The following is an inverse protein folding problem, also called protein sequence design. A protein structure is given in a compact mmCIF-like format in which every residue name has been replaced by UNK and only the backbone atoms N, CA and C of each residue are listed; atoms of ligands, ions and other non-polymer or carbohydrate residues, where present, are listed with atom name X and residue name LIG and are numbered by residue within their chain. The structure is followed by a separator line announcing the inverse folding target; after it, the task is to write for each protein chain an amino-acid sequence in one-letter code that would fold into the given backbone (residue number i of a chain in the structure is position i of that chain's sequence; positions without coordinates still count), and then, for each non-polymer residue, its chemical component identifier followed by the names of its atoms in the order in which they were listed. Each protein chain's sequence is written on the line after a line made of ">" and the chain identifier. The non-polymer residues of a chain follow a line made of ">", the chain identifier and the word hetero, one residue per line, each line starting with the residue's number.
data_IF_555834131889
#
_entry.id   IF_555834131889
#
_cell.length_a   1.000
_cell.length_b   1.000
_cell.length_c   1.000
_cell.angle_alpha   90.00
_cell.angle_beta   90.00
_cell.angle_gamma   90.00
#
_symmetry.space_group_name_H-M   'P 1'
#
loop_
_entity.id
_entity.type
_entity.pdbx_description
1 polymer ?
#
# COMPACT_ATOMS: atom_id res chain seq x y z
N UNK A 1 -19.14 -7.24 -10.02
CA UNK A 1 -18.57 -5.97 -10.92
C UNK A 1 -17.40 -5.69 -10.43
N UNK A 2 -16.81 -6.08 -11.44
CA UNK A 2 -15.21 -4.94 -11.63
C UNK A 2 -15.10 -4.08 -11.53
N UNK A 3 -14.42 -2.61 -10.67
CA UNK A 3 -14.69 -1.39 -10.77
C UNK A 3 -13.04 -1.18 -11.00
N UNK A 4 -12.52 -1.42 -12.87
CA UNK A 4 -11.32 -1.26 -12.84
C UNK A 4 -11.15 0.08 -13.52
N UNK A 5 -10.38 1.02 -12.44
CA UNK A 5 -10.48 2.38 -12.26
C UNK A 5 -9.31 2.65 -14.03
N UNK A 6 -10.57 3.33 -14.71
CA UNK A 6 -9.97 4.33 -15.71
C UNK A 6 -8.02 4.67 -15.70
N UNK A 7 -7.48 4.30 -16.92
CA UNK A 7 -6.25 4.17 -17.56
C UNK A 7 -5.82 5.25 -16.50
N UNK A 8 -5.97 6.63 -16.64
CA UNK A 8 -5.93 8.00 -16.04
C UNK A 8 -5.73 7.97 -14.28
N UNK A 9 -6.53 7.36 -13.65
CA UNK A 9 -6.46 6.58 -12.45
C UNK A 9 -5.94 5.77 -11.26
N UNK A 10 -5.53 4.71 -12.36
CA UNK A 10 -4.55 3.77 -12.12
C UNK A 10 -2.71 4.48 -11.35
N UNK A 11 -3.02 3.61 -9.93
CA UNK A 11 -1.48 3.96 -9.88
C UNK A 11 -0.11 3.81 -10.46
N UNK A 12 0.19 4.92 -10.95
CA UNK A 12 1.57 4.84 -11.96
C UNK A 12 2.81 4.05 -10.96
N UNK A 13 3.55 3.76 -12.01
CA UNK A 13 5.16 2.78 -11.09
C UNK A 13 5.89 3.67 -10.60
N UNK A 14 5.97 5.22 -10.68
CA UNK A 14 6.58 5.96 -10.15
C UNK A 14 6.01 6.24 -8.78
N UNK A 15 5.00 6.33 -8.75
CA UNK A 15 3.69 6.33 -7.44
C UNK A 15 4.20 5.02 -6.44
N UNK A 16 4.24 4.53 -7.00
CA UNK A 16 3.97 3.02 -6.61
C UNK A 16 5.66 2.91 -5.43
N UNK A 17 6.65 3.12 -6.39
CA UNK A 17 7.99 3.46 -5.92
C UNK A 17 8.23 3.64 -4.28
N UNK A 18 7.19 4.70 -3.89
CA UNK A 18 7.06 5.68 -2.55
C UNK A 18 7.55 4.21 -1.26
N UNK A 19 6.61 2.89 -1.65
CA UNK A 19 6.04 2.07 -0.99
C UNK A 19 7.10 1.13 -0.49
N UNK A 20 8.41 1.53 -1.41
CA UNK A 20 10.02 1.07 -1.48
C UNK A 20 10.18 1.12 -0.09
N UNK A 21 11.42 0.41 0.97
CA UNK A 21 12.53 0.69 1.63
C UNK A 21 11.13 1.59 2.65
N UNK A 22 10.24 1.08 3.14
CA UNK A 22 9.30 1.69 4.06
C UNK A 22 8.59 0.82 5.19
N UNK A 23 8.74 0.63 6.47
CA UNK A 23 8.01 -0.37 7.58
C UNK A 23 6.61 0.05 7.75
N UNK A 24 6.04 -0.87 7.74
CA UNK A 24 4.47 -0.79 8.16
C UNK A 24 4.42 -0.05 9.80
N UNK A 25 4.28 1.21 9.73
CA UNK A 25 3.99 2.21 11.06
C UNK A 25 2.52 2.94 10.49
N UNK A 26 2.74 4.43 11.89
CA UNK A 26 1.25 5.26 11.27
C UNK A 26 1.52 6.55 10.17
N UNK A 27 3.04 6.43 10.00
CA UNK A 27 3.23 7.41 8.80
C UNK A 27 3.11 6.90 7.21
N UNK A 28 3.14 5.01 7.00
CA UNK A 28 2.34 4.75 5.78
C UNK A 28 1.39 4.79 5.30
N UNK A 29 1.10 6.59 5.39
CA UNK A 29 -0.11 7.12 4.76
C UNK A 29 -0.43 7.97 4.27
N UNK A 30 -0.85 8.19 3.59
CA UNK A 30 -1.52 9.50 2.40
C UNK A 30 -1.04 10.65 3.14
N UNK A 31 -0.84 11.79 2.28
CA UNK A 31 0.02 12.92 2.79
C UNK A 31 0.95 12.71 4.07
N UNK A 32 1.42 11.81 4.58
CA UNK A 32 2.55 11.33 4.80
C UNK A 32 3.45 10.76 4.64
N UNK A 33 4.01 9.60 4.90
CA UNK A 33 4.84 9.13 3.73
C UNK A 33 4.91 8.69 2.65
N UNK A 34 3.69 9.11 1.83
CA UNK A 34 3.04 8.51 0.65
C UNK A 34 2.48 10.05 0.37
N UNK A 35 3.00 10.42 -0.91
CA UNK A 35 2.20 11.41 -1.98
C UNK A 35 0.53 11.10 -2.56
N UNK A 36 -0.14 12.22 -1.94
CA UNK A 36 -1.17 12.01 -2.93
C UNK A 36 -1.62 12.00 -4.36
N UNK A 37 -2.52 11.79 -5.31
CA UNK A 37 -2.58 11.55 -6.49
C UNK A 37 -3.51 12.33 -6.92
N UNK A 38 -3.36 13.09 -7.92
CA UNK A 38 -4.53 14.33 -8.17
C UNK A 38 -5.33 13.37 -8.77
N UNK A 39 -6.61 13.79 -8.43
CA UNK A 39 -7.47 13.58 -9.07
C UNK A 39 -8.08 12.08 -8.75
N UNK A 40 -7.30 10.97 -8.35
CA UNK A 40 -7.47 9.62 -8.05
C UNK A 40 -7.37 9.64 -5.78
N UNK A 41 -8.19 10.18 -5.96
CA UNK A 41 -7.98 9.92 -3.79
C UNK A 41 -8.31 8.13 -3.62
N UNK A 42 -9.09 7.61 -4.21
CA UNK A 42 -9.95 6.66 -4.10
C UNK A 42 -9.03 5.52 -4.31
N UNK A 43 -8.10 6.14 -5.36
CA UNK A 43 -6.57 4.68 -6.36
C UNK A 43 -5.81 4.95 -4.84
N UNK A 44 -5.49 5.80 -4.69
CA UNK A 44 -4.11 6.18 -3.27
C UNK A 44 -4.54 5.88 -2.14
N UNK A 45 -5.98 6.02 -1.57
CA UNK A 45 -6.02 5.31 -0.03
C UNK A 45 -6.30 3.77 -0.25
N UNK A 46 -6.74 3.38 -1.61
CA UNK A 46 -7.23 1.94 -1.78
C UNK A 46 -5.81 1.00 -1.70
N UNK A 47 -4.71 1.79 -2.65
CA UNK A 47 -3.55 1.39 -2.79
C UNK A 47 -2.73 0.84 -1.31
N UNK A 48 -2.50 2.58 -0.93
CA UNK A 48 -1.72 2.62 0.45
C UNK A 48 -2.36 1.54 1.03
N UNK A 49 -3.91 1.19 1.55
CA UNK A 49 -4.66 0.40 2.79
C UNK A 49 -4.25 -1.14 2.10
N UNK A 50 -4.13 -1.55 0.67
CA UNK A 50 -3.60 -2.74 0.37
C UNK A 50 -2.18 -3.24 0.80
N UNK A 51 -1.38 -2.25 0.32
CA UNK A 51 0.06 -2.68 0.66
C UNK A 51 0.10 -2.72 2.22
N UNK A 52 -0.56 -1.85 3.06
CA UNK A 52 -0.28 -2.28 4.53
C UNK A 52 -0.99 -3.43 5.36
N UNK A 53 -2.07 -3.77 4.64
CA UNK A 53 -2.70 -5.19 4.62
C UNK A 53 -1.96 -6.42 3.85
N UNK A 54 -1.24 -6.42 3.45
CA UNK A 54 0.01 -6.83 2.38
C UNK A 54 1.31 -7.48 3.28
N UNK A 55 1.47 -6.09 4.35
CA UNK A 55 2.47 -6.16 5.35
C UNK A 55 2.67 -6.77 6.47
N UNK A 56 1.35 -7.05 7.03
CA UNK A 56 0.53 -6.83 8.04
C UNK A 56 0.75 -8.40 8.05
N UNK A 57 -0.15 -9.36 7.06
CA UNK A 57 -0.12 -10.55 6.56
C UNK A 57 1.83 -11.17 6.85
N UNK A 58 2.52 -10.42 6.26
CA UNK A 58 3.39 -10.86 6.32
C UNK A 58 4.63 -10.96 7.18
N UNK A 59 4.60 -9.91 7.90
CA UNK A 59 4.88 -9.82 9.76
C UNK A 59 4.03 -11.18 10.15
N UNK A 60 2.43 -11.22 10.19
CA UNK A 60 2.25 -12.57 11.17
C UNK A 60 2.53 -13.53 10.06
N UNK A 61 2.24 -14.00 9.53
CA UNK A 61 3.25 -15.20 8.85
C UNK A 61 4.79 -15.34 9.19
N UNK A 62 5.72 -14.48 9.19
CA UNK A 62 6.91 -14.46 9.29
C UNK A 62 7.03 -14.60 11.10
N UNK A 63 6.39 -14.41 11.57
CA UNK A 63 6.27 -14.15 13.08
C UNK A 63 5.92 -15.72 13.41
N UNK A 64 4.63 -16.79 13.12
CA UNK A 64 4.46 -17.66 13.07
C UNK A 64 5.78 -18.73 12.34
N UNK A 65 6.62 -18.91 11.79
CA UNK A 65 7.55 -19.43 10.92
C UNK A 65 8.41 -19.37 11.90
N UNK A 66 9.23 -17.73 13.10
CA UNK A 66 9.97 -17.74 13.81
C UNK A 66 9.44 -19.19 15.25
N UNK A 67 8.38 -18.88 15.54
CA UNK A 67 7.87 -19.91 16.24
C UNK A 67 7.41 -21.20 16.14
N UNK A 68 7.55 -21.81 14.87
CA UNK A 68 8.21 -23.43 14.92
C UNK A 68 8.68 -23.63 15.21
N UNK A 69 8.72 -24.80 16.12
CA UNK A 69 9.69 -25.82 16.70
C UNK A 69 10.59 -26.33 15.28
#
# INVERSE_FOLDING_TARGET
>A
MVFLEPPEYVAGPSWMAQFYDKLLDRDLAIQRAIRPIAGATITANTVTLAVRRVMAFDQVLRGEEEGRP
#
